data_IF_682400311859
#
_entry.id   IF_682400311859
#
_cell.length_a   1.000
_cell.length_b   1.000
_cell.length_c   1.000
_cell.angle_alpha   90.00
_cell.angle_beta   90.00
_cell.angle_gamma   90.00
#
_symmetry.space_group_name_H-M   'P 1'
#
loop_
_entity.id
_entity.type
_entity.pdbx_description
1 polymer ?
#
# COMPACT_ATOMS: atom_id res chain seq x y z
N UNK A 1 -1.18 -10.30 -10.34
CA UNK A 1 -2.28 -9.71 -9.87
C UNK A 1 -1.93 -8.55 -9.29
N UNK A 2 -2.79 -7.34 -9.26
CA UNK A 2 -2.91 -6.19 -8.34
C UNK A 2 -3.81 -6.32 -7.00
N UNK A 3 -2.95 -5.98 -6.00
CA UNK A 3 -3.67 -5.81 -4.73
C UNK A 3 -3.76 -4.01 -4.30
N UNK A 4 -4.76 -3.51 -4.23
CA UNK A 4 -4.68 -2.44 -3.06
C UNK A 4 -5.19 -2.51 -1.51
N UNK A 5 -3.99 -1.83 -0.64
CA UNK A 5 -3.90 -2.21 0.58
C UNK A 5 -3.98 -0.70 1.16
N UNK A 6 -4.50 -0.66 2.27
CA UNK A 6 -4.44 0.53 3.17
C UNK A 6 -4.37 0.01 4.94
N UNK A 7 -3.53 0.64 5.50
CA UNK A 7 -3.91 0.65 7.04
C UNK A 7 -4.68 2.14 7.50
N UNK A 8 -5.85 1.44 8.22
CA UNK A 8 -6.85 2.11 9.35
C UNK A 8 -7.43 1.35 10.19
N UNK A 9 -7.25 1.53 11.50
CA UNK A 9 -7.39 0.95 13.00
C UNK A 9 -8.67 1.47 13.24
N UNK A 10 -9.29 2.28 12.74
CA UNK A 10 -10.73 2.74 12.86
C UNK A 10 -11.09 3.53 11.89
N UNK A 11 -12.74 3.40 11.69
CA UNK A 11 -13.23 4.49 10.73
C UNK A 11 -13.02 6.31 10.60
N UNK A 12 -11.86 6.67 10.26
CA UNK A 12 -11.69 8.28 10.64
C UNK A 12 -11.23 8.83 9.64
N UNK A 13 -11.45 10.36 9.44
CA UNK A 13 -10.92 11.40 8.13
C UNK A 13 -11.37 10.96 7.18
N UNK A 14 -10.53 10.84 6.24
CA UNK A 14 -10.52 10.28 4.63
C UNK A 14 -10.73 9.04 4.15
N UNK A 15 -11.10 8.29 5.63
CA UNK A 15 -11.26 6.58 4.82
C UNK A 15 -12.15 6.46 4.52
N UNK A 16 -13.76 6.70 4.48
CA UNK A 16 -14.96 6.75 4.14
C UNK A 16 -14.78 7.23 2.57
N UNK A 17 -14.20 8.43 2.45
CA UNK A 17 -13.99 9.27 0.61
C UNK A 17 -13.36 8.25 0.10
N UNK A 18 -11.93 7.76 0.71
CA UNK A 18 -11.75 6.78 -0.12
C UNK A 18 -12.04 5.38 -0.25
N UNK A 19 -12.95 5.22 0.71
CA UNK A 19 -13.92 3.84 0.09
C UNK A 19 -14.76 4.10 -0.84
N UNK A 20 -15.14 4.75 -0.69
CA UNK A 20 -16.16 5.40 -1.79
C UNK A 20 -15.39 5.70 -3.42
N UNK A 21 -14.04 6.12 -3.15
CA UNK A 21 -13.21 6.57 -4.28
C UNK A 21 -13.11 5.14 -4.90
N UNK A 22 -12.59 4.08 -3.99
CA UNK A 22 -11.93 3.20 -4.94
C UNK A 22 -13.14 2.38 -5.07
N UNK A 23 -14.97 2.20 -5.06
CA UNK A 23 -15.75 1.14 -5.20
C UNK A 23 -15.98 2.32 -6.69
N UNK A 24 -15.99 3.25 -6.79
CA UNK A 24 -16.16 4.45 -7.83
C UNK A 24 -15.29 3.64 -9.08
N UNK A 25 -14.31 3.79 -8.50
CA UNK A 25 -13.18 3.09 -9.60
C UNK A 25 -12.89 1.18 -9.93
N UNK A 26 -13.54 0.70 -9.37
CA UNK A 26 -14.16 -0.92 -9.28
C UNK A 26 -12.31 -1.23 -8.37
N UNK A 27 -11.91 -0.61 -7.86
CA UNK A 27 -10.64 -1.06 -6.99
C UNK A 27 -11.15 -1.74 -5.33
N UNK A 28 -11.02 -3.39 -5.21
CA UNK A 28 -10.94 -3.30 -4.14
C UNK A 28 -9.95 -3.31 -3.28
N UNK A 29 -10.17 -2.72 -2.41
CA UNK A 29 -9.74 -2.19 -0.86
C UNK A 29 -9.47 -2.36 -0.17
N UNK A 30 -7.83 -3.61 0.26
CA UNK A 30 -7.94 -4.53 1.49
C UNK A 30 -7.78 -2.90 2.64
N UNK A 31 -8.66 -2.99 3.73
CA UNK A 31 -8.44 -2.47 4.92
C UNK A 31 -7.58 -3.42 5.98
N UNK A 32 -6.17 -3.13 6.18
CA UNK A 32 -5.59 -3.47 7.32
C UNK A 32 -5.54 -3.07 8.77
N UNK A 33 -5.33 -3.56 10.14
CA UNK A 33 -5.26 -3.22 10.95
C UNK A 33 -6.42 -3.04 11.76
N UNK A 34 -7.49 -3.24 11.51
CA UNK A 34 -8.30 -2.79 12.43
C UNK A 34 -8.54 -3.47 13.59
N UNK A 35 -9.11 -2.52 14.66
CA UNK A 35 -8.74 -3.17 16.21
C UNK A 35 -7.38 -3.27 16.54
N UNK A 36 -6.23 -2.78 15.57
CA UNK A 36 -4.89 -3.01 16.20
C UNK A 36 -4.53 -1.72 16.65
N UNK A 37 -3.87 -1.61 18.14
CA UNK A 37 -3.53 -0.28 18.63
C UNK A 37 -1.97 -0.16 18.00
N UNK A 38 -2.65 1.18 17.28
CA UNK A 38 -1.53 2.41 16.76
C UNK A 38 -0.09 2.54 18.20
N UNK A 39 0.96 2.20 17.91
CA UNK A 39 2.21 2.44 18.47
C UNK A 39 2.78 3.87 18.26
N UNK A 40 3.45 3.59 17.14
CA UNK A 40 3.99 4.55 16.04
C UNK A 40 4.42 3.54 14.56
N UNK A 41 4.88 4.41 14.44
CA UNK A 41 5.18 4.61 12.69
C UNK A 41 5.75 2.70 12.67
N UNK A 42 6.38 1.99 13.29
CA UNK A 42 6.56 0.58 13.16
C UNK A 42 5.24 -0.43 13.14
N UNK A 43 4.45 0.20 13.65
CA UNK A 43 3.06 -0.23 13.20
C UNK A 43 2.37 -0.69 12.11
N UNK A 44 2.78 -0.03 11.09
CA UNK A 44 2.82 0.01 9.70
C UNK A 44 3.53 -1.41 9.28
N UNK A 45 4.81 -1.29 9.73
CA UNK A 45 5.27 -2.99 9.37
C UNK A 45 5.15 -4.05 10.06
N UNK A 46 4.55 -3.68 11.32
CA UNK A 46 4.27 -5.07 12.04
C UNK A 46 2.27 -5.30 11.09
N UNK A 47 1.53 -4.52 10.77
CA UNK A 47 0.84 -4.82 10.14
C UNK A 47 0.80 -5.30 8.53
N UNK A 48 1.60 -4.82 7.65
CA UNK A 48 1.72 -5.04 6.44
C UNK A 48 2.63 -6.18 5.89
N UNK A 49 3.52 -6.85 7.35
CA UNK A 49 4.50 -7.61 6.63
C UNK A 49 3.53 -8.92 7.27
N UNK A 50 3.00 -9.36 7.91
CA UNK A 50 1.62 -10.54 7.22
C UNK A 50 0.89 -10.49 6.28
N UNK A 51 0.40 -9.55 6.07
CA UNK A 51 0.04 -9.23 4.56
C UNK A 51 0.42 -9.48 3.40
N UNK A 52 1.41 -8.90 3.23
CA UNK A 52 2.80 -9.37 2.15
C UNK A 52 2.86 -10.49 2.11
N UNK A 53 3.40 -11.38 3.16
CA UNK A 53 3.62 -12.78 3.02
C UNK A 53 2.77 -14.07 2.62
N UNK A 54 1.28 -13.12 2.72
CA UNK A 54 -0.09 -14.25 2.46
C UNK A 54 0.16 -13.70 0.83
N UNK A 55 0.56 -13.45 0.32
CA UNK A 55 0.41 -13.11 -1.06
C UNK A 55 1.35 -13.81 -2.17
N UNK A 56 1.35 -14.18 -3.09
CA UNK A 56 2.19 -14.87 -4.34
C UNK A 56 3.05 -13.71 -4.82
N UNK A 57 4.07 -14.09 -5.14
CA UNK A 57 5.73 -13.86 -5.17
C UNK A 57 5.59 -12.52 -6.53
N UNK A 58 4.62 -13.06 -7.47
CA UNK A 58 4.14 -12.36 -9.04
C UNK A 58 3.36 -11.52 -8.47
N UNK A 59 2.67 -11.19 -7.18
CA UNK A 59 1.82 -10.08 -7.25
C UNK A 59 2.32 -8.92 -7.28
N UNK A 60 1.91 -7.90 -7.39
CA UNK A 60 1.88 -6.35 -7.45
C UNK A 60 1.23 -5.83 -5.88
N UNK A 61 2.10 -5.20 -4.83
CA UNK A 61 0.97 -4.63 -3.86
C UNK A 61 0.63 -3.04 -4.02
N UNK A 62 0.21 -2.16 -4.23
CA UNK A 62 0.16 -0.87 -4.23
C UNK A 62 -0.69 -0.63 -2.53
N UNK A 63 -0.21 0.24 -1.68
CA UNK A 63 -0.02 0.90 -0.35
C UNK A 63 -0.10 1.91 -0.60
N UNK A 64 -1.69 2.51 0.22
CA UNK A 64 -1.64 4.38 0.49
C UNK A 64 -2.56 4.49 1.87
N UNK A 65 -1.97 5.51 2.29
CA UNK A 65 -2.51 5.68 3.11
C UNK A 65 -3.63 6.15 3.73
N UNK A 66 -4.58 5.33 4.64
CA UNK A 66 -6.11 5.05 4.98
C UNK A 66 -7.00 6.68 5.27
N UNK A 67 -5.79 7.97 5.75
CA UNK A 67 -6.64 9.07 6.74
C UNK A 67 -6.48 10.05 5.66
N UNK A 68 -5.55 10.22 4.80
CA UNK A 68 -5.09 11.34 4.09
C UNK A 68 -4.93 11.03 2.27
N UNK A 69 -5.25 9.65 1.84
CA UNK A 69 -5.28 9.18 0.52
C UNK A 69 -7.07 9.42 -0.03
N UNK A 70 -6.72 9.36 -1.36
CA UNK A 70 -7.88 8.96 -2.34
C UNK A 70 -6.66 7.98 -3.37
N UNK A 71 -8.25 7.67 -3.82
CA UNK A 71 -8.35 6.80 -5.84
C UNK A 71 -9.04 7.26 -7.00
N UNK A 72 -8.31 7.86 -7.93
CA UNK A 72 -8.86 8.77 -8.61
C UNK A 72 -8.83 7.65 -9.91
N UNK A 73 -8.00 7.17 -10.56
CA UNK A 73 -7.97 6.65 -11.27
C UNK A 73 -8.78 4.51 -11.28
N UNK A 74 -8.99 4.17 -12.40
CA UNK A 74 -9.64 2.69 -12.22
C UNK A 74 -8.71 2.17 -12.24
N UNK A 75 -9.44 0.95 -11.82
CA UNK A 75 -8.27 -0.69 -11.30
C UNK A 75 -7.46 -0.84 -12.93
N UNK A 76 -8.41 -0.93 -13.86
CA UNK A 76 -7.75 -0.99 -15.48
C UNK A 76 -6.32 -0.16 -15.38
N UNK A 77 -6.52 1.26 -15.23
CA UNK A 77 -5.64 2.26 -15.22
C UNK A 77 -4.37 2.11 -14.20
N UNK A 78 -4.43 1.17 -13.58
CA UNK A 78 -3.89 1.12 -12.37
C UNK A 78 -2.67 -0.07 -13.22
N UNK A 79 -3.09 -1.17 -13.11
CA UNK A 79 -2.71 -2.14 -13.67
C UNK A 79 -2.02 -2.18 -14.96
N UNK A 80 -2.31 -0.99 -15.82
CA UNK A 80 -1.63 -1.27 -17.15
C UNK A 80 -0.19 0.14 -16.75
N UNK A 81 -0.71 0.76 -15.75
CA UNK A 81 1.08 1.41 -15.37
C UNK A 81 1.79 0.53 -14.38
N UNK A 82 1.00 0.16 -13.77
CA UNK A 82 2.37 -0.94 -12.61
C UNK A 82 2.64 -2.01 -13.39
N UNK A 83 2.16 -3.00 -14.41
CA UNK A 83 2.36 -4.11 -14.88
C UNK A 83 3.87 -4.25 -15.49
N UNK A 84 4.31 -3.11 -16.10
CA UNK A 84 5.67 -3.14 -16.64
C UNK A 84 6.81 -2.27 -15.30
N UNK A 85 6.29 -2.50 -14.31
CA UNK A 85 7.45 -1.54 -13.39
C UNK A 85 7.55 -2.62 -12.26
N UNK A 86 6.61 -3.95 -12.06
CA UNK A 86 6.64 -4.89 -11.36
C UNK A 86 8.07 -6.23 -11.64
N UNK A 87 8.94 -5.20 -12.11
CA UNK A 87 10.50 -5.76 -11.72
C UNK A 87 11.03 -4.87 -10.50
N UNK A 88 10.88 -3.77 -9.80
CA UNK A 88 11.66 -2.61 -9.59
C UNK A 88 10.80 -2.19 -7.73
N UNK A 89 11.12 -2.21 -7.05
CA UNK A 89 10.44 -1.21 -5.52
C UNK A 89 10.16 -0.03 -5.87
N UNK A 90 8.68 0.49 -5.93
CA UNK A 90 9.07 2.12 -6.33
C UNK A 90 8.07 2.61 -4.89
N UNK A 91 9.31 3.81 -4.69
CA UNK A 91 8.47 4.74 -4.10
C UNK A 91 8.20 5.74 -4.67
N UNK A 92 6.80 6.17 -4.59
CA UNK A 92 7.17 8.09 -4.61
C UNK A 92 7.68 8.43 -4.21
N UNK A 93 8.39 9.65 -5.26
CA UNK A 93 9.54 10.31 -5.10
C UNK A 93 9.32 11.43 -3.58
N UNK A 94 8.92 11.45 -2.27
CA UNK A 94 9.18 12.37 -1.49
C UNK A 94 10.64 12.18 -1.03
N UNK A 95 11.31 13.83 -1.17
CA UNK A 95 12.61 13.99 -0.92
C UNK A 95 12.84 13.62 0.76
N UNK A 96 13.30 12.23 0.72
CA UNK A 96 14.39 11.27 1.71
C UNK A 96 14.07 10.32 1.82
N UNK A 97 14.15 9.57 0.42
CA UNK A 97 13.65 8.04 0.45
C UNK A 97 15.19 7.03 0.75
N UNK A 98 16.23 7.78 1.39
CA UNK A 98 17.29 6.81 1.43
C UNK A 98 17.53 6.10 3.08
N UNK A 99 16.93 6.36 3.67
CA UNK A 99 17.04 5.28 5.01
C UNK A 99 16.04 3.96 5.16
N UNK A 100 15.09 4.41 4.48
CA UNK A 100 13.90 3.16 4.40
C UNK A 100 14.35 2.03 3.47
N UNK A 101 15.26 2.31 2.06
CA UNK A 101 15.38 1.34 1.12
C UNK A 101 16.32 0.65 1.82
N UNK A 102 17.35 0.77 1.69
CA UNK A 102 18.25 -0.60 2.79
C UNK A 102 17.76 -1.23 3.78
N UNK A 103 16.94 -0.55 4.40
CA UNK A 103 16.29 -1.66 6.15
C UNK A 103 15.44 -2.26 4.93
N UNK A 104 14.71 -1.89 4.43
CA UNK A 104 13.32 -2.96 3.84
C UNK A 104 14.15 -4.11 2.59
N UNK A 105 15.40 -3.47 2.61
CA UNK A 105 15.68 -4.84 1.25
C UNK A 105 16.55 -6.06 2.16
N UNK A 106 17.17 -5.44 2.75
CA UNK A 106 17.85 -6.30 3.83
C UNK A 106 17.06 -7.13 4.81
N UNK A 107 16.05 -6.80 5.44
CA UNK A 107 15.85 -7.44 5.97
C UNK A 107 14.09 -8.12 5.76
N UNK A 108 13.67 -7.75 4.84
CA UNK A 108 11.64 -7.92 4.81
C UNK A 108 11.46 -8.44 3.46
N UNK A 109 12.21 -8.42 2.31
CA UNK A 109 11.39 -8.80 1.16
C UNK A 109 12.50 -9.42 0.07
N UNK A 110 11.52 -10.55 -0.18
CA UNK A 110 11.68 -12.08 -1.57
C UNK A 110 11.36 -10.92 -2.48
N UNK A 111 12.28 -10.90 -3.87
CA UNK A 111 12.25 -9.94 -4.64
C UNK A 111 11.11 -9.36 -5.86
N UNK A 112 10.27 -9.10 -4.95
CA UNK A 112 8.51 -8.70 -5.60
C UNK A 112 7.71 -7.91 -4.83
N UNK A 113 7.61 -7.62 -3.73
CA UNK A 113 6.41 -7.15 -2.83
C UNK A 113 6.84 -5.36 -3.41
N UNK A 114 5.88 -4.63 -3.63
CA UNK A 114 6.02 -3.22 -4.00
C UNK A 114 5.31 -2.51 -3.05
N UNK A 115 6.24 -1.29 -2.37
CA UNK A 115 5.53 -0.06 -1.26
C UNK A 115 5.25 0.89 -2.39
N UNK A 116 4.73 1.28 -1.94
CA UNK A 116 3.82 2.81 -2.55
C UNK A 116 3.27 3.46 -1.48
N UNK A 117 3.99 4.36 -1.20
CA UNK A 117 2.88 5.17 -0.12
C UNK A 117 2.56 6.71 -1.14
N UNK A 118 1.15 6.94 -1.30
CA UNK A 118 1.17 7.74 -1.96
C UNK A 118 0.46 8.88 -0.66
N UNK A 119 1.35 9.82 0.16
CA UNK A 119 0.95 10.94 0.58
C UNK A 119 0.76 12.34 0.02
N UNK A 120 0.03 12.65 0.02
CA UNK A 120 -0.45 14.11 -0.97
C UNK A 120 -0.05 15.41 0.46
#
# INVERSE_FOLDING_TARGET
MLHVATIATHSERMLPVLLESANRNGVSLSILGHNYPWKDFSSKIDILMPFFRSLPEEDIVCYLDGFDSLILPSIKHLEKNFSPLARKLFFPMITNIAVYKDFLKENFFPASVFFLQVSL
#
